data_IF_341173948771
#
_entry.id   IF_341173948771
#
_cell.length_a   1.000
_cell.length_b   1.000
_cell.length_c   1.000
_cell.angle_alpha   90.00
_cell.angle_beta   90.00
_cell.angle_gamma   90.00
#
_symmetry.space_group_name_H-M   'P 1'
#
loop_
_entity.id
_entity.type
_entity.pdbx_description
1 polymer ?
#
# COMPACT_ATOMS: atom_id res chain seq x y z
N UNK A 1 -9.84 -8.59 6.08
CA UNK A 1 -8.64 -8.99 5.10
C UNK A 1 -7.65 -7.94 5.61
N UNK A 2 -6.01 -8.66 5.53
CA UNK A 2 -5.25 -7.51 5.96
C UNK A 2 -4.93 -6.99 4.87
N UNK A 3 -4.12 -5.21 4.94
CA UNK A 3 -4.18 -4.20 3.82
C UNK A 3 -3.40 -5.06 3.01
N UNK A 4 -3.62 -3.80 1.60
CA UNK A 4 -3.07 -3.73 0.00
C UNK A 4 -3.99 -2.86 -0.75
N UNK A 5 -3.04 -2.10 -1.31
CA UNK A 5 -3.80 -1.45 -2.33
C UNK A 5 -3.98 -1.76 -3.88
N UNK A 6 -4.95 -1.34 -4.86
CA UNK A 6 -4.67 -1.44 -6.05
C UNK A 6 -4.99 -0.23 -7.07
N UNK A 7 -4.03 0.79 -7.41
CA UNK A 7 -3.89 1.55 -8.14
C UNK A 7 -4.50 0.69 -9.58
N UNK A 8 -5.75 1.58 -9.89
CA UNK A 8 -5.74 1.26 -12.03
C UNK A 8 -5.78 2.62 -12.16
N UNK A 9 -5.05 2.08 -13.77
CA UNK A 9 -3.92 3.88 -14.21
C UNK A 9 -4.61 3.27 -15.08
N UNK A 10 -5.30 3.19 -16.21
CA UNK A 10 -5.93 2.99 -17.61
C UNK A 10 -6.06 1.19 -17.58
N UNK A 11 -5.36 0.50 -18.10
CA UNK A 11 -5.09 -1.09 -18.19
C UNK A 11 -4.35 -1.35 -17.74
N UNK A 12 -3.60 -0.83 -16.83
CA UNK A 12 -2.73 -1.33 -15.81
C UNK A 12 -3.02 -1.12 -14.40
N UNK A 13 -2.81 -2.62 -13.79
CA UNK A 13 -3.10 -2.14 -12.29
C UNK A 13 -1.88 -2.66 -11.40
N UNK A 14 -1.59 -1.26 -10.64
CA UNK A 14 -0.40 -1.48 -9.92
C UNK A 14 -0.90 -2.02 -8.42
N UNK A 15 0.03 -2.93 -7.88
CA UNK A 15 -0.60 -3.45 -6.28
C UNK A 15 0.73 -2.55 -4.95
N UNK A 16 0.26 -2.55 -4.25
CA UNK A 16 0.71 -1.97 -3.01
C UNK A 16 0.69 -3.03 -2.03
N UNK A 17 1.62 -4.10 -1.85
CA UNK A 17 1.82 -4.88 -0.94
C UNK A 17 0.95 -6.55 -1.18
N UNK A 18 1.13 -7.23 -0.90
CA UNK A 18 0.70 -8.71 -1.57
C UNK A 18 0.11 -9.21 -0.07
N UNK A 19 -0.24 -9.16 0.77
CA UNK A 19 -1.29 -9.85 1.83
C UNK A 19 -1.29 -10.75 1.73
N UNK A 20 -1.25 -12.03 3.09
CA UNK A 20 -1.65 -13.32 2.85
C UNK A 20 -3.21 -13.75 2.20
N UNK A 21 -3.85 -12.21 2.39
CA UNK A 21 -5.30 -12.72 1.84
C UNK A 21 -5.06 -12.00 0.19
N UNK A 22 -4.23 -11.62 -0.42
CA UNK A 22 -4.17 -11.29 -2.07
C UNK A 22 -5.26 -12.12 -3.02
N UNK A 23 -4.96 -13.56 -3.38
CA UNK A 23 -5.50 -14.53 -3.49
C UNK A 23 -7.28 -14.17 -3.84
N UNK A 24 -7.98 -14.01 -2.83
CA UNK A 24 -9.19 -13.97 -2.45
C UNK A 24 -9.43 -12.55 -2.49
N UNK A 25 -8.84 -11.40 -2.45
CA UNK A 25 -8.86 -9.93 -2.85
C UNK A 25 -9.00 -9.66 -4.09
N UNK A 26 -7.71 -10.21 -5.27
CA UNK A 26 -8.03 -10.51 -6.17
C UNK A 26 -9.31 -11.07 -7.10
N UNK A 27 -9.54 -12.09 -6.70
CA UNK A 27 -11.17 -12.86 -7.08
C UNK A 27 -12.03 -11.99 -7.27
N UNK A 28 -12.41 -11.66 -6.04
CA UNK A 28 -14.11 -10.92 -5.18
C UNK A 28 -14.02 -9.39 -6.01
N UNK A 29 -12.48 -8.76 -6.63
CA UNK A 29 -12.60 -7.72 -7.33
C UNK A 29 -12.10 -8.24 -8.77
N UNK A 30 -12.54 -9.27 -8.99
CA UNK A 30 -12.41 -9.76 -10.51
C UNK A 30 -10.95 -9.06 -10.98
N UNK A 31 -10.00 -8.83 -10.50
CA UNK A 31 -8.85 -8.27 -11.04
C UNK A 31 -7.95 -10.06 -12.12
N UNK A 32 -7.64 -9.40 -13.21
CA UNK A 32 -7.12 -10.13 -14.31
C UNK A 32 -5.72 -10.07 -15.18
N UNK A 33 -5.14 -8.81 -14.33
CA UNK A 33 -3.67 -8.38 -14.35
C UNK A 33 -3.20 -7.06 -13.39
N UNK A 34 -1.64 -8.08 -13.45
CA UNK A 34 -1.05 -6.88 -12.29
C UNK A 34 -0.02 -6.48 -13.40
N UNK A 35 -0.03 -5.26 -13.51
CA UNK A 35 1.13 -4.35 -14.23
C UNK A 35 2.86 -4.37 -13.25
N UNK A 36 2.36 -4.08 -11.94
CA UNK A 36 3.64 -3.94 -11.06
C UNK A 36 3.52 -3.90 -9.56
N UNK A 37 4.20 -4.29 -8.78
CA UNK A 37 4.03 -4.25 -7.39
C UNK A 37 4.77 -3.54 -6.52
N UNK A 38 4.40 -2.76 -5.63
CA UNK A 38 5.32 -2.10 -4.74
C UNK A 38 5.50 -2.60 -3.55
N UNK A 39 6.23 -2.70 -2.50
CA UNK A 39 5.90 -3.05 -1.01
C UNK A 39 6.50 -1.81 -0.59
N UNK A 40 5.53 -2.10 0.79
CA UNK A 40 5.65 -0.59 1.77
C UNK A 40 6.90 -1.24 2.72
N UNK A 41 7.00 -2.81 2.96
CA UNK A 41 8.11 -2.64 4.14
C UNK A 41 7.98 -4.49 3.90
N UNK A 42 9.00 -5.26 4.91
CA UNK A 42 8.94 -6.75 4.74
C UNK A 42 8.16 -7.80 5.57
N UNK A 43 6.95 -7.00 6.47
CA UNK A 43 6.27 -8.22 7.57
C UNK A 43 5.57 -8.80 6.77
N UNK A 44 4.68 -9.87 7.64
CA UNK A 44 4.31 -10.64 6.71
C UNK A 44 2.85 -10.68 5.90
N UNK A 45 2.46 -9.56 6.91
CA UNK A 45 0.97 -9.24 6.17
C UNK A 45 0.94 -8.37 5.05
N UNK A 46 2.04 -8.03 4.59
CA UNK A 46 2.47 -7.22 3.39
C UNK A 46 3.29 -8.44 2.42
N UNK A 47 3.79 -9.17 2.82
CA UNK A 47 4.36 -9.45 1.85
C UNK A 47 4.03 -11.52 1.45
N UNK A 48 3.47 -12.08 2.54
CA UNK A 48 3.38 -13.62 2.02
C UNK A 48 2.12 -13.77 0.81
N UNK A 49 1.56 -13.06 0.55
CA UNK A 49 0.68 -13.20 -0.56
C UNK A 49 1.28 -13.74 -1.92
N UNK A 50 2.92 -13.32 -2.04
CA UNK A 50 3.63 -13.14 -3.18
C UNK A 50 3.43 -13.86 -4.27
N UNK A 51 3.32 -14.94 -3.98
CA UNK A 51 2.92 -16.84 -4.51
C UNK A 51 1.55 -16.34 -5.80
N UNK A 52 0.61 -15.40 -4.87
CA UNK A 52 -0.76 -15.73 -5.96
C UNK A 52 -0.57 -14.36 -7.08
N UNK A 53 1.09 -13.79 -7.02
CA UNK A 53 1.13 -13.31 -8.48
C UNK A 53 1.86 -14.07 -9.61
N UNK A 54 1.83 -15.72 -9.48
CA UNK A 54 2.44 -16.29 -10.60
C UNK A 54 1.41 -16.93 -11.27
N UNK A 55 0.14 -16.57 -11.10
CA UNK A 55 -0.66 -16.94 -12.06
C UNK A 55 -0.97 -15.74 -13.39
N UNK A 56 -0.56 -14.39 -12.95
CA UNK A 56 -0.27 -13.36 -14.02
C UNK A 56 0.76 -13.58 -14.80
N UNK A 57 1.83 -13.94 -14.40
CA UNK A 57 3.27 -14.60 -15.06
C UNK A 57 2.78 -15.60 -15.93
N UNK A 58 2.31 -16.48 -15.59
CA UNK A 58 1.78 -17.51 -16.51
C UNK A 58 0.66 -17.59 -17.47
N UNK A 59 -0.02 -16.10 -17.63
CA UNK A 59 -1.07 -15.91 -18.63
C UNK A 59 -0.58 -15.01 -19.35
N UNK A 60 0.54 -14.31 -19.21
CA UNK A 60 0.93 -13.27 -19.60
C UNK A 60 2.22 -13.29 -20.50
N UNK A 61 3.18 -14.36 -20.12
CA UNK A 61 5.00 -15.06 -20.06
C UNK A 61 5.59 -13.81 -20.03
N UNK A 62 5.44 -12.59 -19.44
CA UNK A 62 6.05 -11.92 -18.52
C UNK A 62 6.01 -11.59 -17.43
N UNK A 63 7.66 -11.62 -16.75
CA UNK A 63 8.03 -11.29 -15.18
C UNK A 63 7.39 -9.80 -14.91
N UNK A 64 6.62 -10.11 -13.75
CA UNK A 64 6.03 -8.75 -13.26
C UNK A 64 6.86 -8.10 -12.25
N UNK A 65 7.41 -6.66 -12.74
CA UNK A 65 8.50 -5.38 -12.17
C UNK A 65 7.97 -5.71 -10.44
N UNK A 66 8.62 -6.02 -9.38
CA UNK A 66 8.50 -5.67 -8.16
C UNK A 66 9.43 -4.18 -7.53
N UNK A 67 8.95 -3.69 -6.76
CA UNK A 67 10.00 -2.31 -6.45
C UNK A 67 9.71 -2.27 -4.81
N UNK A 68 11.14 -2.36 -4.32
CA UNK A 68 11.20 -2.33 -2.77
C UNK A 68 12.29 -1.55 -2.32
N UNK A 69 12.25 -1.25 -1.37
CA UNK A 69 13.54 -0.75 -0.21
C UNK A 69 14.73 -1.82 -0.54
N UNK A 70 15.54 -1.27 0.40
CA UNK A 70 17.11 -2.91 0.41
C UNK A 70 16.56 -3.72 1.31
N UNK A 71 15.75 -3.36 2.12
CA UNK A 71 15.66 -4.02 3.83
C UNK A 71 14.66 -5.31 2.62
N UNK A 72 13.67 -4.57 2.30
CA UNK A 72 12.58 -5.53 1.95
C UNK A 72 12.90 -6.47 1.07
N UNK A 73 13.74 -5.88 -0.03
CA UNK A 73 14.19 -6.70 -1.10
C UNK A 73 15.43 -7.69 -0.79
N UNK A 74 15.80 -7.58 0.07
CA UNK A 74 16.94 -8.14 0.93
C UNK A 74 16.07 -9.90 1.52
N UNK A 75 15.00 -9.38 2.25
CA UNK A 75 13.84 -9.96 2.34
C UNK A 75 13.53 -10.74 1.83
N UNK A 76 12.71 -10.30 0.40
CA UNK A 76 12.08 -10.81 -0.40
C UNK A 76 12.85 -11.83 -1.45
N UNK A 77 14.48 -11.59 -1.61
CA UNK A 77 15.26 -12.14 -2.31
C UNK A 77 15.92 -13.69 -1.55
N UNK A 78 15.66 -13.57 0.37
CA UNK A 78 15.71 -14.50 0.79
C UNK A 78 14.68 -15.60 1.30
N UNK A 79 13.66 -15.17 1.29
CA UNK A 79 12.34 -15.50 1.75
C UNK A 79 11.62 -16.31 0.36
N UNK A 80 11.64 -15.61 -0.49
CA UNK A 80 10.80 -15.49 -1.73
C UNK A 80 11.62 -15.95 -3.16
N UNK A 81 13.00 -16.69 -2.81
CA UNK A 81 14.07 -16.86 -3.82
C UNK A 81 13.48 -17.27 -5.45
N UNK A 82 13.11 -18.23 -5.03
CA UNK A 82 12.33 -19.40 -6.44
C UNK A 82 11.38 -18.15 -7.28
N UNK A 83 10.95 -17.19 -6.67
CA UNK A 83 9.96 -16.56 -7.12
C UNK A 83 10.50 -15.10 -8.32
N UNK A 84 12.36 -15.06 -7.91
CA UNK A 84 12.99 -14.23 -8.38
C UNK A 84 13.83 -14.43 -9.14
N UNK A 85 14.11 -16.12 -8.88
CA UNK A 85 15.31 -17.10 -9.81
C UNK A 85 15.02 -18.38 -10.22
N UNK A 86 15.25 -18.35 -11.75
CA UNK A 86 14.85 -19.97 -11.82
C UNK A 86 15.61 -20.59 -11.57
N UNK A 87 14.97 -21.81 -11.33
CA UNK A 87 15.57 -23.37 -10.64
C UNK A 87 14.94 -24.46 -11.18
N UNK A 88 15.34 -25.29 -11.84
CA UNK A 88 15.26 -26.60 -11.94
C UNK A 88 13.76 -26.77 -12.92
N UNK A 89 14.04 -26.10 -13.86
CA UNK A 89 12.96 -25.75 -14.69
C UNK A 89 11.54 -25.38 -14.74
N UNK A 90 11.72 -24.38 -13.54
CA UNK A 90 10.64 -23.35 -12.87
C UNK A 90 11.24 -22.24 -13.02
N UNK A 91 10.22 -21.35 -13.95
CA UNK A 91 11.30 -19.64 -14.45
C UNK A 91 11.02 -18.74 -13.39
N UNK A 92 11.74 -17.71 -13.29
CA UNK A 92 11.20 -16.80 -12.12
C UNK A 92 10.13 -16.11 -12.78
N UNK A 93 9.24 -15.71 -11.94
CA UNK A 93 7.98 -14.82 -12.19
C UNK A 93 8.09 -13.33 -11.84
N UNK A 94 9.25 -12.73 -11.32
CA UNK A 94 9.08 -11.52 -10.71
C UNK A 94 10.37 -10.79 -10.84
N UNK A 95 10.30 -9.61 -11.40
CA UNK A 95 11.54 -9.46 -11.39
C UNK A 95 12.07 -7.88 -10.23
N UNK A 96 12.92 -8.27 -9.47
CA UNK A 96 13.10 -7.17 -8.55
C UNK A 96 14.40 -5.96 -8.60
N UNK A 97 13.46 -5.01 -8.53
CA UNK A 97 14.09 -3.44 -8.58
C UNK A 97 14.25 -2.87 -7.31
N UNK A 98 15.03 -2.06 -7.29
CA UNK A 98 15.10 -1.28 -6.08
C UNK A 98 14.52 -0.14 -6.25
N UNK A 99 13.57 0.53 -4.64
CA UNK A 99 12.86 1.77 -4.80
C UNK A 99 13.20 2.74 -4.92
N UNK A 100 13.60 3.57 -5.87
CA UNK A 100 13.57 4.94 -5.97
C UNK A 100 12.59 5.92 -5.51
N UNK A 101 13.01 7.39 -5.47
CA UNK A 101 12.15 8.21 -4.55
C UNK A 101 10.82 8.70 -4.83
N UNK A 102 11.45 8.26 -6.48
CA UNK A 102 10.19 8.43 -7.46
C UNK A 102 9.78 7.38 -8.67
N UNK A 103 8.70 7.25 -8.92
CA UNK A 103 8.46 6.70 -10.11
C UNK A 103 7.16 7.04 -10.86
N UNK A 104 7.09 7.50 -12.17
CA UNK A 104 6.61 8.14 -13.29
C UNK A 104 6.33 6.96 -14.25
N UNK A 105 4.99 6.43 -14.85
CA UNK A 105 4.71 5.64 -15.63
C UNK A 105 3.84 6.58 -16.41
N UNK A 106 3.64 6.29 -17.83
CA UNK A 106 2.91 7.24 -18.63
C UNK A 106 1.96 5.94 -19.53
N UNK A 107 1.42 5.75 -19.95
CA UNK A 107 0.42 4.90 -20.48
C UNK A 107 -0.99 5.81 -21.18
N UNK A 108 -0.70 5.26 -22.46
CA UNK A 108 -2.32 6.05 -23.21
C UNK A 108 -2.19 7.55 -23.18
N UNK A 109 -1.27 8.09 -23.07
CA UNK A 109 -0.81 9.65 -22.83
C UNK A 109 -1.18 10.27 -21.50
N UNK A 110 -1.57 9.61 -20.14
CA UNK A 110 -2.02 9.51 -19.22
C UNK A 110 -0.16 9.24 -18.88
N UNK A 111 0.08 10.29 -17.26
CA UNK A 111 0.75 10.22 -16.71
C UNK A 111 0.54 9.82 -15.02
N UNK A 112 1.20 8.81 -14.50
CA UNK A 112 0.66 8.69 -12.78
C UNK A 112 2.47 8.88 -12.43
N UNK A 113 2.53 9.75 -11.16
CA UNK A 113 3.84 9.53 -10.54
C UNK A 113 3.24 8.78 -8.93
N UNK A 114 4.24 8.33 -8.28
CA UNK A 114 4.48 7.27 -7.27
C UNK A 114 5.80 8.01 -6.81
N UNK A 115 5.65 8.83 -5.97
CA UNK A 115 6.63 9.45 -4.47
C UNK A 115 6.47 8.43 -3.56
N UNK A 116 7.71 7.82 -3.23
CA UNK A 116 8.45 6.88 -1.85
C UNK A 116 8.36 7.89 -0.86
N UNK A 117 7.69 8.25 0.32
CA UNK A 117 7.80 8.75 1.14
C UNK A 117 8.44 7.51 2.89
N UNK A 118 9.66 7.65 3.01
CA UNK A 118 9.69 6.79 4.23
C UNK A 118 9.11 6.83 5.82
N UNK A 119 8.78 6.36 6.20
CA UNK A 119 8.03 6.58 7.43
C UNK A 119 8.49 5.55 8.60
N UNK A 120 8.50 6.26 9.86
CA UNK A 120 8.41 4.73 11.13
C UNK A 120 7.53 4.23 11.73
N UNK A 121 7.61 3.09 11.42
CA UNK A 121 7.05 1.45 11.59
C UNK A 121 7.30 0.99 13.05
N UNK A 122 7.54 1.56 14.15
CA UNK A 122 7.79 0.78 15.78
C UNK A 122 9.39 1.00 15.17
N UNK A 123 10.43 -0.77 15.21
CA UNK A 123 11.63 -0.36 14.95
C UNK A 123 12.58 0.11 13.51
N UNK A 124 11.61 -0.06 12.79
CA UNK A 124 12.17 -0.41 11.69
C UNK A 124 11.54 1.12 10.63
N UNK A 125 12.10 0.78 9.27
CA UNK A 125 11.09 2.02 8.19
C UNK A 125 9.89 0.98 7.23
N UNK A 126 8.78 1.50 7.29
CA UNK A 126 8.01 2.11 6.29
C UNK A 126 7.97 2.58 5.12
N UNK A 127 6.80 2.13 3.93
CA UNK A 127 7.08 3.78 3.02
C UNK A 127 5.68 3.90 2.58
N UNK A 128 5.64 5.18 3.03
CA UNK A 128 4.10 5.67 2.66
C UNK A 128 4.46 6.16 0.64
N UNK A 129 3.24 6.01 0.33
CA UNK A 129 2.97 6.22 -1.09
C UNK A 129 2.07 7.08 -1.51
N UNK A 130 3.09 8.72 -1.97
CA UNK A 130 2.44 9.45 -2.57
C UNK A 130 2.09 9.45 -3.78
N UNK A 131 0.59 9.53 -4.65
CA UNK A 131 0.24 9.23 -5.61
C UNK A 131 -0.46 10.92 -6.27
N UNK A 132 0.05 10.91 -7.22
CA UNK A 132 -0.01 12.13 -8.14
C UNK A 132 -0.01 13.27 -7.09
N UNK A 133 0.60 13.98 -6.06
CA UNK A 133 0.38 14.62 -5.23
C UNK A 133 -1.18 14.52 -4.28
N UNK A 134 -2.05 13.71 -4.28
CA UNK A 134 -3.54 13.94 -4.38
C UNK A 134 -3.75 13.03 -3.35
N UNK A 135 -2.99 11.84 -3.26
CA UNK A 135 -3.49 10.55 -2.44
C UNK A 135 -2.25 9.79 -1.94
N UNK A 136 -2.32 10.05 -0.78
CA UNK A 136 -1.47 9.36 0.49
C UNK A 136 -1.78 7.85 1.21
N UNK A 137 -0.64 6.76 0.74
CA UNK A 137 -1.25 5.70 1.60
C UNK A 137 -0.17 5.08 1.77
N UNK A 138 -0.30 4.92 3.33
CA UNK A 138 0.43 4.93 4.58
C UNK A 138 -0.58 3.44 5.51
N UNK A 139 -0.20 1.94 5.29
CA UNK A 139 -0.97 1.29 5.74
C UNK A 139 -0.11 1.01 7.09
N UNK A 140 1.23 0.80 7.32
CA UNK A 140 1.97 0.91 8.78
C UNK A 140 2.78 1.84 8.91
N UNK A 141 2.54 2.64 9.95
CA UNK A 141 3.27 4.09 10.22
C UNK A 141 3.01 4.39 11.83
N UNK A 142 4.27 4.52 12.52
CA UNK A 142 3.58 5.44 13.61
C UNK A 142 4.36 6.74 13.72
N UNK A 143 4.91 7.33 12.84
CA UNK A 143 4.96 8.83 13.00
C UNK A 143 5.13 8.91 11.37
N UNK A 144 4.96 10.20 10.68
CA UNK A 144 5.50 11.06 9.81
C UNK A 144 6.39 11.49 9.95
N UNK A 145 7.93 12.06 9.41
CA UNK A 145 8.84 12.91 9.75
C UNK A 145 7.94 14.21 9.13
N UNK A 146 8.33 14.87 10.27
CA UNK A 146 7.95 17.11 10.27
C UNK A 146 8.60 17.37 8.83
N UNK A 147 9.45 17.43 8.23
CA UNK A 147 9.88 17.67 6.96
C UNK A 147 8.99 17.30 5.53
N UNK A 148 8.28 16.01 5.71
CA UNK A 148 7.11 15.55 4.75
C UNK A 148 5.87 15.91 4.93
N UNK A 149 5.47 16.94 6.07
CA UNK A 149 4.49 17.35 6.31
C UNK A 149 3.51 18.33 5.09
N UNK A 150 4.83 18.88 4.74
CA UNK A 150 4.28 20.23 3.23
C UNK A 150 3.70 19.26 2.05
N UNK A 151 4.26 18.06 1.56
CA UNK A 151 3.85 17.09 0.96
C UNK A 151 2.83 16.49 1.29
N UNK A 152 2.24 16.15 2.26
CA UNK A 152 0.72 15.84 2.61
C UNK A 152 -0.49 16.79 2.94
N UNK A 153 0.27 17.74 3.17
CA UNK A 153 -1.05 18.45 3.33
C UNK A 153 -1.88 18.80 1.91
N UNK A 154 -3.51 19.00 2.44
CA UNK A 154 -4.37 19.10 1.83
C UNK A 154 -4.49 18.34 0.80
N UNK A 155 -4.31 17.33 0.98
CA UNK A 155 -4.74 15.89 -0.06
C UNK A 155 -5.66 15.54 -0.61
N UNK A 156 -6.34 15.12 -1.55
CA UNK A 156 -7.84 14.65 -1.63
C UNK A 156 -7.88 13.61 -1.13
N UNK A 157 -7.19 12.48 -0.96
CA UNK A 157 -7.56 11.77 0.24
C UNK A 157 -5.72 11.29 0.90
N UNK A 158 -6.40 10.78 2.11
CA UNK A 158 -5.18 10.24 3.20
C UNK A 158 -5.77 8.78 3.63
N UNK A 159 -5.03 7.74 3.16
CA UNK A 159 -4.88 6.74 3.49
C UNK A 159 -4.10 6.43 4.83
N UNK A 160 -4.33 5.83 5.59
CA UNK A 160 -3.79 5.28 6.68
C UNK A 160 -4.13 4.74 7.54
N UNK A 161 -2.95 4.20 8.54
CA UNK A 161 -2.73 3.22 9.54
C UNK A 161 -3.30 3.67 11.06
N UNK A 162 -4.47 2.72 11.55
CA UNK A 162 -5.25 3.24 12.06
C UNK A 162 -5.52 1.93 13.47
N UNK A 163 -4.55 1.46 13.75
CA UNK A 163 -4.41 0.08 14.47
C UNK A 163 -5.98 -0.25 15.69
N UNK A 164 -5.51 0.97 16.41
CA UNK A 164 -6.65 0.55 17.64
C UNK A 164 -6.43 2.07 18.40
N UNK A 165 -7.76 1.85 20.10
CA UNK A 165 -8.22 3.17 20.59
C UNK A 165 -6.79 3.23 21.96
N UNK A 166 -5.77 2.49 21.87
CA UNK A 166 -4.74 2.15 22.85
C UNK A 166 -3.12 2.74 22.16
N UNK A 167 -2.39 3.19 22.25
CA UNK A 167 -1.21 3.13 22.05
C UNK A 167 -0.47 2.25 21.86
N UNK A 168 0.23 2.01 20.76
CA UNK A 168 1.04 1.12 20.03
C UNK A 168 2.53 1.59 20.01
N UNK A 169 3.36 0.90 19.67
CA UNK A 169 5.00 1.12 19.58
C UNK A 169 5.46 1.19 17.97
N UNK A 170 4.39 1.14 16.95
CA UNK A 170 4.80 1.04 16.20
C UNK A 170 3.43 0.98 14.91
N UNK A 171 2.49 1.58 15.37
CA UNK A 171 0.79 2.04 14.79
C UNK A 171 0.30 3.03 15.78
N UNK A 172 -0.04 4.39 14.34
CA UNK A 172 -1.16 4.81 15.34
C UNK A 172 -2.07 4.30 15.69
N UNK A 173 -2.64 4.98 16.62
CA UNK A 173 -3.99 5.03 17.37
C UNK A 173 -5.36 5.83 16.90
N UNK A 174 -6.34 6.21 16.87
CA UNK A 174 -7.27 7.16 16.36
C UNK A 174 -7.19 8.25 16.95
N UNK A 175 -6.93 8.47 18.45
CA UNK A 175 -6.59 10.05 18.85
C UNK A 175 -5.24 10.43 18.19
N UNK A 176 -4.25 9.47 17.56
CA UNK A 176 -3.28 10.07 17.28
C UNK A 176 -3.81 10.64 15.60
N UNK A 177 -4.44 9.77 15.09
CA UNK A 177 -5.40 9.58 13.40
C UNK A 177 -5.48 10.87 13.72
N UNK A 178 -6.95 11.38 14.25
CA UNK A 178 -7.31 12.69 14.47
C UNK A 178 -6.67 14.29 14.52
N UNK A 179 -5.84 13.79 15.79
CA UNK A 179 -4.56 15.26 15.69
C UNK A 179 -3.79 15.35 14.23
N UNK A 180 -3.54 14.25 13.87
CA UNK A 180 -2.81 14.34 12.65
C UNK A 180 -3.39 15.22 11.52
N UNK A 181 -4.67 14.56 11.30
CA UNK A 181 -5.51 15.04 10.30
C UNK A 181 -5.89 16.75 10.63
N UNK A 182 -5.89 16.85 11.94
CA UNK A 182 -5.96 18.24 12.28
C UNK A 182 -4.83 19.21 11.21
N UNK A 183 -4.07 19.02 11.36
CA UNK A 183 -2.67 19.50 10.92
C UNK A 183 -2.78 19.01 9.28
N UNK A 184 -2.52 18.06 8.99
CA UNK A 184 -2.71 17.85 7.08
C UNK A 184 -3.96 18.41 6.61
N UNK A 185 -4.62 18.65 7.07
CA UNK A 185 -5.99 19.43 6.50
C UNK A 185 -6.66 18.21 5.32
N UNK A 186 -6.62 16.55 4.61
CA UNK A 186 -6.64 15.76 4.00
C UNK A 186 -8.32 16.38 3.83
N UNK A 187 -8.81 15.87 2.73
CA UNK A 187 -10.26 16.26 2.31
C UNK A 187 -10.89 15.12 2.79
N UNK A 188 -10.43 13.87 2.89
CA UNK A 188 -11.13 12.87 3.18
C UNK A 188 -10.15 11.95 3.68
N UNK A 189 -10.11 11.27 4.67
CA UNK A 189 -9.19 10.29 5.48
C UNK A 189 -9.82 9.08 5.69
N UNK A 190 -8.91 7.69 4.91
CA UNK A 190 -9.54 6.33 4.87
C UNK A 190 -8.50 6.00 6.06
N UNK A 191 -9.72 5.50 7.24
CA UNK A 191 -8.53 4.73 8.22
C UNK A 191 -8.07 2.97 7.67
N UNK A 192 -7.57 2.69 8.00
CA UNK A 192 -6.88 0.64 7.32
C UNK A 192 -6.32 0.59 8.60
N UNK A 193 -5.98 -0.93 8.39
CA UNK A 193 -5.13 -1.40 9.12
C UNK A 193 -5.43 -1.66 10.62
N UNK A 194 -7.25 -1.83 10.45
CA UNK A 194 -7.97 -1.40 12.03
C UNK A 194 -8.31 -2.64 12.57
N UNK A 195 -7.85 -2.82 13.82
CA UNK A 195 -8.28 -4.07 14.90
C UNK A 195 -9.35 -4.37 14.90
N UNK A 196 -10.03 -5.82 15.39
CA UNK A 196 -11.19 -6.01 15.43
C UNK A 196 -12.15 -4.91 16.99
N UNK A 197 -11.48 -4.64 17.54
CA UNK A 197 -12.10 -3.67 18.59
C UNK A 197 -12.53 -2.26 18.05
N UNK A 198 -12.04 -1.93 16.80
CA UNK A 198 -12.59 -0.98 16.32
C UNK A 198 -13.77 -1.02 15.68
N UNK A 199 -15.02 -1.08 16.40
CA UNK A 199 -16.43 -1.31 15.48
C UNK A 199 -16.38 -0.85 13.98
N UNK A 200 -16.57 -0.98 12.82
CA UNK A 200 -16.81 -0.27 12.00
C UNK A 200 -18.64 0.57 12.00
N UNK A 201 -19.18 -0.07 12.41
CA UNK A 201 -20.58 0.72 12.71
C UNK A 201 -20.50 2.02 13.36
N UNK A 202 -19.72 1.35 14.72
CA UNK A 202 -19.41 2.42 15.75
C UNK A 202 -18.82 3.29 15.75
N UNK A 203 -17.78 2.98 14.63
CA UNK A 203 -16.36 4.31 14.08
C UNK A 203 -17.89 5.37 13.11
N UNK A 204 -17.93 4.28 12.17
CA UNK A 204 -18.74 5.69 11.19
C UNK A 204 -19.85 6.08 11.55
N UNK A 205 -20.29 6.06 12.79
CA UNK A 205 -21.08 7.06 13.72
C UNK A 205 -20.60 8.00 14.79
N UNK A 206 -19.12 7.88 14.92
CA UNK A 206 -18.43 8.84 15.24
C UNK A 206 -17.31 9.65 14.82
N UNK A 207 -17.09 9.41 14.08
CA UNK A 207 -16.13 10.00 13.09
C UNK A 207 -16.66 11.39 12.37
N UNK A 208 -15.36 12.21 12.61
CA UNK A 208 -16.08 13.83 11.99
C UNK A 208 -16.44 12.98 10.40
N UNK A 209 -17.68 13.73 9.40
CA UNK A 209 -17.46 13.02 7.89
C UNK A 209 -16.89 12.87 6.88
N UNK A 210 -15.97 13.60 7.52
CA UNK A 210 -14.50 13.56 6.04
C UNK A 210 -13.13 12.46 6.89
N UNK A 211 -13.41 11.53 7.47
CA UNK A 211 -13.33 10.29 8.12
C UNK A 211 -14.19 9.46 8.03
N UNK A 212 -13.58 8.19 7.66
CA UNK A 212 -14.59 7.05 7.76
C UNK A 212 -13.34 5.79 7.73
N UNK A 213 -14.12 5.01 8.49
CA UNK A 213 -13.61 3.54 7.90
C UNK A 213 -13.08 2.68 6.96
N UNK A 214 -12.06 2.17 6.34
CA UNK A 214 -12.08 1.44 5.21
C UNK A 214 -12.46 0.13 5.47
N UNK A 215 -13.07 -0.39 4.29
CA UNK A 215 -13.75 -1.46 3.97
C UNK A 215 -12.72 -2.68 2.54
N UNK A 216 -13.24 -3.67 2.65
CA UNK A 216 -12.16 -4.80 1.76
C UNK A 216 -13.40 -4.15 -0.01
N UNK A 217 -12.61 -3.48 -1.00
CA UNK A 217 -13.19 -3.39 -2.03
C UNK A 217 -13.46 -1.43 -2.10
N UNK A 218 -13.58 -1.53 -0.63
CA UNK A 218 -13.48 0.47 -0.87
C UNK A 218 -12.74 1.18 -2.05
N UNK A 219 -13.37 2.05 -3.37
CA UNK A 219 -12.74 2.74 -4.22
C UNK A 219 -12.97 3.96 -4.19
N UNK A 220 -11.67 4.57 -4.09
CA UNK A 220 -11.82 6.23 -4.39
C UNK A 220 -10.82 6.78 -6.24
N UNK A 221 -11.70 7.79 -6.57
CA UNK A 221 -11.20 8.41 -7.72
C UNK A 221 -10.44 8.94 -7.50
N UNK A 222 -9.20 9.51 -8.08
CA UNK A 222 -8.05 10.61 -7.97
C UNK A 222 -8.87 11.91 -9.42
N UNK A 223 -9.66 12.99 -9.08
CA UNK A 223 -9.50 13.83 -10.26
C UNK A 223 -8.54 14.16 -11.02
N UNK A 224 -9.17 14.24 -12.41
CA UNK A 224 -7.56 14.91 -12.90
C UNK A 224 -7.14 15.91 -12.40
#
# INVERSE_FOLDING_TARGET
TRCSALIKFNDQNILIDTSPDLRSQLLENKIKTISKVFYTHLHADQTHGINDLRPFFLMNKKQIPVYADTNTKKYLLSTFKYCFKSSYGYPSTLNINSLKKEHRFTNNNKKIKIESIPVQHGNIKSICYLINNKLAYASDISLFFKKDYKKLKNLEYLIIDCLWYRNHSAHFNLDQVLELVKILTPRKTILTNMHSDLDYAKLKKRLPKNIIPGFDGLTVRLKN
#
